data_IF_175913431914
#
_entry.id   IF_175913431914
#
_cell.length_a   1.000
_cell.length_b   1.000
_cell.length_c   1.000
_cell.angle_alpha   90.00
_cell.angle_beta   90.00
_cell.angle_gamma   90.00
#
_symmetry.space_group_name_H-M   'P 1'
#
loop_
_entity.id
_entity.type
_entity.pdbx_description
1 polymer ?
#
# COMPACT_ATOMS: atom_id res chain seq x y z
N UNK A 1 15.15 -8.68 8.60
CA UNK A 1 13.97 -9.69 8.80
C UNK A 1 13.40 -10.94 9.06
N UNK A 2 13.02 -11.39 7.46
CA UNK A 2 12.05 -12.33 7.32
C UNK A 2 13.73 -13.16 6.04
N UNK A 3 13.46 -14.59 6.42
CA UNK A 3 14.20 -15.33 5.15
C UNK A 3 12.81 -15.73 4.37
N UNK A 4 12.75 -16.26 2.82
CA UNK A 4 12.16 -16.27 2.07
C UNK A 4 12.22 -17.57 1.24
N UNK A 5 11.53 -18.95 1.50
CA UNK A 5 11.10 -20.10 0.56
C UNK A 5 10.98 -19.83 -0.23
N UNK A 6 11.22 -20.52 -1.18
CA UNK A 6 10.06 -21.18 -2.40
C UNK A 6 8.86 -22.43 -1.52
N UNK A 7 7.82 -21.88 -2.18
CA UNK A 7 6.93 -22.84 -1.46
C UNK A 7 5.77 -23.31 -2.83
N UNK A 8 5.14 -24.34 -2.52
CA UNK A 8 3.91 -24.46 -3.84
C UNK A 8 2.68 -24.93 -3.26
N UNK A 9 1.30 -24.58 -2.99
CA UNK A 9 -0.09 -24.39 -2.80
C UNK A 9 -0.68 -25.38 -3.79
N UNK A 10 -1.28 -26.88 -3.09
CA UNK A 10 -2.18 -27.21 -3.93
C UNK A 10 -3.71 -26.51 -3.71
N UNK A 11 -4.08 -26.19 -4.34
CA UNK A 11 -6.12 -25.68 -4.06
C UNK A 11 -6.78 -27.03 -5.34
N UNK A 12 -7.24 -27.85 -4.44
CA UNK A 12 -8.48 -28.69 -5.09
C UNK A 12 -10.16 -27.64 -5.73
N UNK A 13 -9.66 -28.65 -6.80
CA UNK A 13 -10.97 -28.15 -8.04
C UNK A 13 -12.23 -28.16 -7.40
N UNK A 14 -13.14 -26.83 -7.48
CA UNK A 14 -14.35 -26.69 -7.18
C UNK A 14 -14.84 -28.02 -8.02
N UNK A 15 -15.41 -28.92 -8.35
CA UNK A 15 -16.00 -30.01 -9.06
C UNK A 15 -15.51 -31.39 -9.45
N UNK A 16 -14.33 -31.79 -8.58
CA UNK A 16 -13.68 -33.13 -8.95
C UNK A 16 -12.33 -32.90 -9.97
N UNK A 17 -12.36 -31.50 -10.34
CA UNK A 17 -10.96 -31.59 -11.50
C UNK A 17 -9.91 -31.68 -10.89
N UNK A 18 -8.69 -32.17 -11.63
CA UNK A 18 -7.35 -31.81 -10.93
C UNK A 18 -7.24 -30.76 -9.87
N UNK A 19 -6.05 -31.33 -9.20
CA UNK A 19 -5.56 -30.38 -8.56
C UNK A 19 -4.85 -28.87 -8.65
N UNK A 20 -5.21 -28.30 -8.52
CA UNK A 20 -4.04 -27.28 -8.92
C UNK A 20 -2.84 -26.84 -7.98
N UNK A 21 -1.95 -26.63 -8.68
CA UNK A 21 -0.54 -26.52 -7.99
C UNK A 21 0.25 -24.56 -8.25
N UNK A 22 0.53 -24.34 -7.69
CA UNK A 22 0.99 -22.41 -7.84
C UNK A 22 1.93 -22.51 -7.29
N UNK A 23 2.76 -21.62 -7.46
CA UNK A 23 4.16 -21.08 -6.95
C UNK A 23 3.85 -20.13 -5.99
N UNK A 24 4.64 -20.22 -4.62
CA UNK A 24 4.60 -19.01 -3.76
C UNK A 24 6.11 -18.75 -2.93
N UNK A 25 5.96 -17.66 -2.65
CA UNK A 25 7.22 -17.67 -1.93
C UNK A 25 6.47 -17.54 -0.38
N UNK A 26 7.31 -18.43 0.57
CA UNK A 26 6.84 -18.28 2.24
C UNK A 26 7.84 -17.76 2.63
N UNK A 27 7.30 -16.79 3.39
CA UNK A 27 8.26 -15.66 4.54
C UNK A 27 8.09 -15.69 6.07
N UNK A 28 9.27 -16.55 6.28
CA UNK A 28 9.15 -16.63 7.95
C UNK A 28 9.94 -15.60 8.91
N UNK A 29 10.01 -15.21 9.84
CA UNK A 29 10.85 -14.46 10.79
C UNK A 29 11.80 -15.24 11.11
N UNK A 30 13.16 -14.35 11.13
CA UNK A 30 14.15 -15.52 11.84
C UNK A 30 14.94 -15.24 13.26
N UNK A 31 14.01 -13.96 13.66
CA UNK A 31 14.70 -13.37 14.62
C UNK A 31 13.92 -13.68 15.81
N UNK A 32 12.76 -14.24 15.82
CA UNK A 32 11.39 -14.58 16.37
C UNK A 32 12.63 -15.36 17.56
N UNK A 33 12.14 -15.88 18.61
CA UNK A 33 12.69 -16.65 19.91
C UNK A 33 11.71 -18.04 19.58
N UNK A 34 10.37 -17.58 19.16
CA UNK A 34 9.20 -18.63 19.22
C UNK A 34 8.27 -18.17 17.84
N UNK A 35 7.86 -19.05 17.06
CA UNK A 35 6.95 -18.48 15.91
C UNK A 35 5.75 -17.70 16.83
N UNK A 36 5.41 -16.89 15.55
CA UNK A 36 4.09 -15.71 16.40
C UNK A 36 3.19 -15.26 15.29
N UNK A 37 1.81 -15.74 15.31
CA UNK A 37 1.09 -15.36 14.67
C UNK A 37 0.99 -13.65 14.65
N UNK A 38 0.93 -13.23 15.65
CA UNK A 38 0.51 -11.85 15.41
C UNK A 38 1.23 -10.64 14.37
N UNK A 39 2.83 -10.88 14.19
CA UNK A 39 3.46 -9.94 13.40
C UNK A 39 3.30 -10.40 11.98
N UNK A 40 2.59 -11.40 11.51
CA UNK A 40 2.19 -11.96 10.30
C UNK A 40 0.76 -11.44 10.27
N UNK A 41 -0.08 -11.42 11.27
CA UNK A 41 -1.62 -11.12 10.97
C UNK A 41 -1.54 -9.32 10.82
N UNK A 42 -0.52 -8.51 11.37
CA UNK A 42 -0.58 -7.51 11.32
C UNK A 42 0.37 -6.84 9.85
N UNK A 43 1.12 -8.05 9.65
CA UNK A 43 1.71 -7.81 8.44
C UNK A 43 0.09 -7.46 6.85
N UNK A 44 -0.58 -8.67 7.18
CA UNK A 44 -1.67 -8.94 6.15
C UNK A 44 -2.45 -7.28 6.33
N UNK A 45 -3.32 -7.45 7.47
CA UNK A 45 -3.59 -5.86 7.89
C UNK A 45 -2.84 -5.04 6.91
N UNK A 46 -1.81 -4.65 6.99
CA UNK A 46 -1.16 -3.62 6.35
C UNK A 46 -1.16 -4.22 4.73
N UNK A 47 -1.01 -5.14 4.60
CA UNK A 47 -1.21 -5.24 2.64
C UNK A 47 -2.85 -4.78 2.63
N UNK A 48 -4.32 -5.04 3.33
CA UNK A 48 -5.31 -4.82 3.25
C UNK A 48 -5.69 -3.32 3.19
N UNK A 49 -4.81 -2.72 4.61
CA UNK A 49 -4.72 -0.94 4.06
C UNK A 49 -4.16 -0.63 2.65
N UNK A 50 -3.04 -1.06 2.48
CA UNK A 50 -2.58 -0.37 1.44
C UNK A 50 -3.43 -0.56 0.22
N UNK A 51 -4.23 -2.33 -0.24
CA UNK A 51 -5.29 -2.30 -0.98
C UNK A 51 -6.66 -1.31 -1.31
N UNK A 52 -6.87 -0.90 -0.02
CA UNK A 52 -7.97 0.03 0.30
C UNK A 52 -7.44 1.70 -0.59
N UNK A 53 -5.89 2.02 0.18
CA UNK A 53 -5.72 3.18 -0.09
C UNK A 53 -5.19 3.59 -1.59
N UNK A 54 -5.00 2.05 -2.01
CA UNK A 54 -4.53 1.88 -4.04
C UNK A 54 -6.27 1.79 -4.80
N UNK A 55 -7.19 1.61 -4.44
CA UNK A 55 -8.58 1.39 -4.74
C UNK A 55 -8.69 3.66 -4.66
N UNK A 56 -9.03 3.82 -3.51
CA UNK A 56 -9.21 4.94 -3.77
C UNK A 56 -7.82 5.64 -4.29
N UNK A 57 -7.03 5.90 -4.50
CA UNK A 57 -6.22 6.15 -5.61
C UNK A 57 -6.50 6.29 -6.24
N UNK A 58 -7.05 5.31 -7.31
CA UNK A 58 -7.37 4.80 -8.60
C UNK A 58 -8.67 5.86 -8.54
N UNK A 59 -9.53 5.54 -7.92
CA UNK A 59 -10.75 6.03 -8.24
C UNK A 59 -10.70 7.23 -8.18
N UNK A 60 -9.69 8.04 -7.49
CA UNK A 60 -9.41 9.76 -7.87
C UNK A 60 -8.50 9.69 -9.39
N UNK A 61 -7.93 8.81 -9.67
CA UNK A 61 -7.01 9.31 -10.89
C UNK A 61 -8.12 8.70 -11.86
N UNK A 62 -8.85 8.23 -11.98
CA UNK A 62 -9.69 7.97 -13.21
C UNK A 62 -10.86 8.92 -12.88
N UNK A 63 -11.47 9.41 -11.57
CA UNK A 63 -12.28 10.67 -11.52
C UNK A 63 -11.25 11.95 -12.32
N UNK A 64 -10.09 12.06 -12.12
CA UNK A 64 -9.41 12.91 -12.91
C UNK A 64 -9.48 13.97 -14.40
N UNK A 65 -10.18 15.00 -14.00
CA UNK A 65 -10.42 15.66 -15.90
C UNK A 65 -9.35 15.97 -16.53
N UNK A 66 -8.36 16.70 -15.56
CA UNK A 66 -6.69 17.03 -16.12
C UNK A 66 -6.65 16.25 -17.48
N UNK A 67 -6.14 17.24 -18.28
CA UNK A 67 -5.46 16.43 -19.57
C UNK A 67 -3.97 16.15 -19.37
N UNK A 68 -3.73 16.68 -18.18
CA UNK A 68 -2.41 15.62 -17.52
C UNK A 68 -2.65 14.11 -17.82
N UNK A 69 -3.51 13.94 -17.39
CA UNK A 69 -3.80 12.15 -17.09
C UNK A 69 -4.29 11.48 -18.55
N UNK A 70 -3.49 11.27 -19.09
CA UNK A 70 -3.78 10.36 -20.51
C UNK A 70 -4.57 9.37 -20.05
N UNK A 71 -5.46 8.93 -21.00
CA UNK A 71 -5.99 7.77 -20.94
C UNK A 71 -5.19 6.01 -20.71
N UNK A 72 -4.09 6.23 -21.33
CA UNK A 72 -3.16 5.62 -20.69
C UNK A 72 -2.24 6.03 -19.58
N UNK A 73 -2.19 6.24 -19.03
CA UNK A 73 -1.85 6.77 -17.39
C UNK A 73 -3.17 6.24 -16.70
N UNK A 74 -4.24 6.16 -16.77
CA UNK A 74 -5.11 6.00 -16.07
C UNK A 74 -5.17 4.26 -16.09
N UNK A 75 -5.30 3.65 -17.56
CA UNK A 75 -5.41 2.61 -17.75
C UNK A 75 -4.35 1.70 -16.75
N UNK A 76 -2.99 2.18 -17.19
CA UNK A 76 -2.08 1.91 -16.42
C UNK A 76 -2.26 2.21 -14.50
N UNK A 77 -2.50 3.18 -14.04
CA UNK A 77 -3.21 3.19 -12.30
C UNK A 77 -3.84 1.98 -11.91
N UNK A 78 -5.24 2.38 -12.98
CA UNK A 78 -6.50 1.28 -12.84
C UNK A 78 -6.15 -0.23 -12.43
N UNK A 79 -4.53 -0.73 -13.12
CA UNK A 79 -3.88 -1.69 -13.86
C UNK A 79 -3.41 -2.43 -12.31
N UNK A 80 -2.26 -1.53 -11.22
CA UNK A 80 -2.04 -1.98 -10.30
C UNK A 80 -2.97 -2.81 -8.94
N UNK A 81 -2.23 -4.09 -8.34
CA UNK A 81 -3.07 -4.48 -7.57
C UNK A 81 -2.06 -5.13 -6.32
N UNK A 82 -2.23 -5.82 -5.60
CA UNK A 82 -1.05 -6.32 -4.47
C UNK A 82 -1.48 -8.12 -4.53
N UNK A 83 -0.48 -8.41 -4.48
CA UNK A 83 -0.17 -9.20 -4.58
C UNK A 83 -0.91 -10.35 -3.47
N UNK A 84 -1.32 -11.52 -4.10
CA UNK A 84 -2.16 -12.26 -3.35
C UNK A 84 -1.35 -12.70 -1.85
N UNK A 85 -1.79 -12.43 -0.65
CA UNK A 85 -0.68 -13.33 0.28
C UNK A 85 -1.52 -13.67 1.04
N UNK A 86 -1.76 -14.78 2.19
CA UNK A 86 -2.38 -15.07 3.46
C UNK A 86 -1.57 -15.34 4.42
N UNK A 87 -1.14 -15.60 5.98
CA UNK A 87 -1.05 -15.85 6.70
C UNK A 87 -1.30 -17.42 7.39
N UNK A 88 -0.32 -18.45 7.20
CA UNK A 88 -0.12 -20.34 7.76
C UNK A 88 0.55 -20.15 8.44
N UNK A 89 -0.04 -20.90 9.60
CA UNK A 89 0.82 -21.33 10.92
C UNK A 89 0.59 -23.12 10.76
N UNK A 90 1.32 -24.10 11.46
CA UNK A 90 1.51 -25.22 11.77
C UNK A 90 1.64 -25.57 13.21
N UNK A 91 1.39 -26.24 13.95
CA UNK A 91 0.62 -27.03 15.25
C UNK A 91 -0.79 -26.03 15.83
N UNK A 92 -0.27 -25.51 17.16
CA UNK A 92 -1.66 -25.13 17.71
C UNK A 92 -1.84 -23.63 17.80
N UNK A 93 -2.98 -23.07 17.66
CA UNK A 93 -2.46 -21.72 16.94
C UNK A 93 -2.52 -20.88 18.19
N UNK A 94 -2.51 -21.06 19.51
CA UNK A 94 -2.03 -20.66 20.57
C UNK A 94 -0.49 -21.12 21.07
N UNK A 95 -0.17 -21.87 20.35
CA UNK A 95 1.40 -22.44 20.34
C UNK A 95 1.87 -23.13 18.94
N UNK A 96 1.93 -21.93 17.75
CA UNK A 96 1.97 -22.44 16.56
C UNK A 96 3.77 -23.09 16.65
N UNK A 97 3.94 -24.02 15.94
CA UNK A 97 5.32 -24.44 15.86
C UNK A 97 5.95 -23.77 14.37
N UNK A 98 5.59 -23.33 13.10
CA UNK A 98 5.88 -22.67 12.35
C UNK A 98 4.56 -21.20 11.77
N UNK A 99 5.31 -20.29 11.70
CA UNK A 99 4.39 -19.19 10.55
C UNK A 99 5.32 -18.63 10.15
N UNK A 100 4.06 -18.05 7.88
CA UNK A 100 4.82 -17.91 7.22
C UNK A 100 3.74 -17.21 7.12
N UNK A 101 4.55 -15.70 6.15
CA UNK A 101 3.31 -14.83 5.42
C UNK A 101 3.75 -15.13 3.93
N UNK A 102 2.47 -16.12 3.28
CA UNK A 102 2.70 -16.70 2.05
C UNK A 102 2.22 -15.51 0.85
N UNK A 103 3.07 -15.34 -0.04
CA UNK A 103 2.94 -14.19 -1.64
C UNK A 103 2.90 -15.02 -2.89
N UNK A 104 1.96 -14.94 -3.72
CA UNK A 104 1.93 -15.64 -4.84
C UNK A 104 3.14 -15.16 -5.49
N UNK A 105 4.26 -16.19 -5.98
CA UNK A 105 5.70 -15.97 -7.19
C UNK A 105 5.15 -14.57 -7.98
N UNK A 106 5.76 -13.86 -8.57
CA UNK A 106 5.87 -13.10 -9.35
C UNK A 106 6.92 -13.05 -10.05
N UNK A 107 6.80 -13.52 -11.42
CA UNK A 107 7.34 -13.97 -12.86
C UNK A 107 7.64 -12.50 -13.08
N UNK A 108 9.19 -11.96 -13.88
CA UNK A 108 9.63 -10.70 -14.51
C UNK A 108 10.43 -10.03 -13.85
N UNK A 109 10.76 -9.12 -14.31
CA UNK A 109 11.51 -7.94 -13.69
C UNK A 109 11.29 -7.26 -13.06
N UNK A 110 11.94 -7.65 -11.36
CA UNK A 110 11.34 -6.66 -9.91
C UNK A 110 11.88 -5.74 -9.95
N UNK A 111 11.19 -4.65 -10.06
CA UNK A 111 11.62 -2.96 -9.75
C UNK A 111 11.28 -2.77 -8.31
N UNK A 112 11.92 -1.61 -7.71
CA UNK A 112 11.54 -0.48 -6.74
C UNK A 112 10.82 0.68 -7.27
N UNK A 113 10.04 1.09 -7.08
CA UNK A 113 9.71 2.03 -7.29
C UNK A 113 9.80 3.18 -5.93
N UNK A 114 9.61 2.84 -4.55
CA UNK A 114 10.25 4.02 -3.89
C UNK A 114 10.47 2.51 -2.82
N UNK A 115 11.27 2.86 -1.85
CA UNK A 115 11.59 2.13 -0.16
C UNK A 115 10.89 3.58 0.97
N UNK A 116 11.23 2.74 2.14
CA UNK A 116 10.95 3.90 3.56
C UNK A 116 12.28 4.26 3.84
N UNK A 117 13.00 4.61 2.81
CA UNK A 117 14.00 6.17 2.82
C UNK A 117 15.03 6.58 1.70
N UNK A 118 14.53 6.03 0.81
CA UNK A 118 14.50 6.45 -0.61
C UNK A 118 12.93 7.26 -1.54
N UNK A 119 13.22 7.70 -1.63
CA UNK A 119 11.86 8.76 -2.65
C UNK A 119 12.20 9.31 -3.88
N UNK A 120 13.73 9.48 -4.12
CA UNK A 120 14.29 10.01 -5.52
C UNK A 120 14.59 8.73 -6.46
N UNK A 121 13.82 7.82 -6.54
CA UNK A 121 14.31 6.50 -7.50
C UNK A 121 14.24 7.28 -8.64
N UNK A 122 15.30 6.59 -9.45
CA UNK A 122 15.47 6.74 -11.32
C UNK A 122 14.93 5.68 -11.82
N UNK A 123 14.71 6.54 -13.32
CA UNK A 123 14.40 5.28 -14.22
C UNK A 123 15.33 4.14 -14.86
N UNK A 124 15.87 3.82 -13.74
CA UNK A 124 17.74 3.82 -15.00
C UNK A 124 17.81 1.61 -14.50
N UNK A 125 16.83 1.72 -13.42
CA UNK A 125 16.34 0.30 -13.35
C UNK A 125 15.72 -0.30 -14.31
N UNK A 126 16.56 -1.78 -14.51
CA UNK A 126 16.10 -2.77 -15.89
C UNK A 126 14.96 -3.39 -15.39
N UNK A 127 13.98 -3.37 -16.07
CA UNK A 127 12.41 -3.72 -15.94
C UNK A 127 11.82 -2.20 -16.12
N UNK A 128 12.18 -1.41 -15.55
CA UNK A 128 11.21 -0.03 -14.89
C UNK A 128 10.19 0.41 -15.88
N UNK A 129 9.30 0.58 -16.06
CA UNK A 129 8.21 1.55 -16.90
C UNK A 129 8.36 2.97 -16.06
N UNK A 130 8.85 3.73 -17.02
CA UNK A 130 8.63 5.47 -16.30
C UNK A 130 7.02 5.98 -15.66
N UNK A 131 6.48 4.97 -16.85
CA UNK A 131 4.77 6.38 -16.39
C UNK A 131 4.47 4.94 -15.05
N UNK A 132 4.89 4.11 -15.23
CA UNK A 132 4.23 2.99 -13.51
C UNK A 132 5.25 4.00 -12.28
N UNK A 133 6.48 4.15 -12.72
CA UNK A 133 7.73 4.78 -11.84
C UNK A 133 6.66 6.48 -10.80
N UNK A 134 6.28 7.06 -12.30
CA UNK A 134 5.64 8.14 -11.86
C UNK A 134 4.07 8.13 -11.32
N UNK A 135 3.25 7.05 -11.41
CA UNK A 135 2.09 6.92 -10.70
C UNK A 135 2.25 5.47 -9.61
N UNK A 136 3.26 5.32 -9.01
CA UNK A 136 3.77 4.70 -7.84
C UNK A 136 4.46 6.19 -6.87
N UNK A 137 5.18 7.09 -7.73
CA UNK A 137 5.84 8.04 -7.00
C UNK A 137 4.44 9.02 -6.41
N UNK A 138 3.75 9.08 -7.50
CA UNK A 138 2.12 9.95 -7.18
C UNK A 138 1.35 9.40 -6.11
N UNK A 139 1.47 8.25 -5.66
CA UNK A 139 0.57 7.70 -4.87
C UNK A 139 1.21 7.43 -3.56
N UNK A 140 2.55 7.65 -3.60
CA UNK A 140 3.01 8.10 -2.13
C UNK A 140 3.18 9.03 -1.56
N UNK A 141 3.18 10.05 -2.75
CA UNK A 141 2.38 11.69 -2.85
C UNK A 141 1.13 12.20 -2.07
N UNK A 142 0.24 11.18 -2.77
CA UNK A 142 -1.33 11.13 -2.52
C UNK A 142 -1.73 10.62 -0.94
N UNK A 143 -1.05 9.70 -0.82
CA UNK A 143 -1.58 9.21 0.47
C UNK A 143 -0.62 10.14 1.65
N UNK A 144 0.06 10.84 1.78
CA UNK A 144 0.59 11.96 1.96
C UNK A 144 -0.10 12.89 2.28
N UNK A 145 -0.99 13.73 1.20
CA UNK A 145 -1.74 14.83 1.30
C UNK A 145 -2.97 13.85 1.94
N UNK A 146 -3.33 13.07 1.53
CA UNK A 146 -4.98 12.48 1.89
C UNK A 146 -4.95 12.30 3.73
N UNK A 147 -3.97 12.14 4.01
CA UNK A 147 -3.57 12.14 5.46
C UNK A 147 -3.54 13.19 6.51
N UNK A 148 -3.38 14.38 5.61
CA UNK A 148 -2.57 15.44 5.94
C UNK A 148 -1.14 15.60 6.64
N UNK A 149 -0.30 15.13 5.87
CA UNK A 149 0.86 14.72 6.24
C UNK A 149 1.28 13.81 7.65
N UNK A 150 0.22 13.23 8.33
CA UNK A 150 0.37 12.16 8.96
C UNK A 150 1.13 10.49 8.85
N UNK A 151 0.96 10.14 7.44
CA UNK A 151 1.28 8.96 6.78
C UNK A 151 1.58 8.79 5.62
N UNK A 152 2.49 7.90 4.83
CA UNK A 152 2.23 7.61 3.66
C UNK A 152 2.81 6.07 3.50
N UNK A 153 2.34 5.76 2.18
CA UNK A 153 2.44 4.23 1.46
C UNK A 153 4.03 4.52 1.17
N UNK A 154 4.79 3.71 1.35
CA UNK A 154 6.00 3.40 0.53
C UNK A 154 6.43 1.80 0.57
N UNK A 155 7.87 1.34 -0.24
CA UNK A 155 8.43 0.42 0.03
C UNK A 155 7.49 -0.30 -1.69
N UNK A 156 7.00 0.43 -2.66
CA UNK A 156 6.53 0.43 -3.43
C UNK A 156 7.01 -0.71 -4.35
N UNK A 157 7.28 -1.83 -4.54
CA UNK A 157 8.05 -2.33 -5.46
C UNK A 157 7.18 -3.85 -6.33
N UNK A 158 7.60 -4.17 -7.03
CA UNK A 158 7.01 -5.47 -7.70
C UNK A 158 6.88 -5.88 -9.02
N UNK A 159 6.30 -7.05 -9.73
CA UNK A 159 6.53 -7.17 -10.76
C UNK A 159 5.29 -6.24 -12.47
N UNK A 160 5.73 -5.66 -13.13
CA UNK A 160 4.41 -5.15 -13.57
C UNK A 160 3.59 -4.26 -12.93
N UNK A 161 2.40 -4.76 -12.99
CA UNK A 161 1.58 -3.72 -12.19
C UNK A 161 1.22 -4.33 -10.59
N UNK A 162 1.55 -5.95 -10.36
CA UNK A 162 1.40 -6.58 -9.38
C UNK A 162 2.75 -6.11 -8.35
N UNK A 163 2.24 -5.25 -6.92
CA UNK A 163 3.01 -4.95 -5.83
C UNK A 163 2.94 -5.62 -4.84
N UNK A 164 4.51 -5.78 -4.02
CA UNK A 164 4.33 -6.51 -2.94
C UNK A 164 5.15 -5.90 -1.86
N UNK A 165 5.21 -6.17 -0.63
CA UNK A 165 5.98 -5.92 0.59
C UNK A 165 5.66 -4.33 0.46
N UNK A 166 4.46 -3.92 0.36
CA UNK A 166 4.31 -2.02 0.86
C UNK A 166 4.13 -2.21 2.30
N UNK A 167 4.98 -0.98 2.24
CA UNK A 167 4.95 -0.44 4.12
C UNK A 167 3.79 0.74 4.39
N UNK A 168 4.09 1.40 5.28
CA UNK A 168 2.69 2.46 5.45
C UNK A 168 3.93 3.18 6.86
N UNK A 169 4.62 4.31 6.05
CA UNK A 169 5.34 5.10 7.55
C UNK A 169 3.89 5.64 8.48
N UNK A 170 4.40 6.12 9.72
CA UNK A 170 3.20 6.92 10.53
C UNK A 170 3.87 7.84 11.39
N UNK A 171 3.34 8.64 11.74
CA UNK A 171 3.85 9.55 12.97
C UNK A 171 3.82 9.14 14.13
N UNK A 172 2.94 8.53 14.42
CA UNK A 172 3.14 7.07 15.41
C UNK A 172 3.45 6.14 14.82
N UNK A 173 5.05 5.83 15.64
CA UNK A 173 5.33 4.63 15.53
C UNK A 173 5.23 3.39 15.99
N UNK A 174 4.38 3.60 16.46
CA UNK A 174 3.07 2.26 17.43
C UNK A 174 2.66 1.50 16.40
N UNK A 175 2.05 1.90 15.12
CA UNK A 175 1.17 2.14 14.18
C UNK A 175 1.62 1.03 13.35
N UNK A 176 1.31 0.36 12.35
CA UNK A 176 1.66 -0.42 11.13
C UNK A 176 2.52 -1.98 11.45
N UNK A 177 3.53 -2.33 10.83
CA UNK A 177 4.26 -3.01 10.97
C UNK A 177 5.73 -2.80 11.07
N UNK A 178 7.01 -3.67 11.26
CA UNK A 178 8.37 -3.11 11.40
C UNK A 178 8.84 -2.36 10.39
N UNK A 179 8.30 -1.86 9.20
CA UNK A 179 8.85 -1.10 8.61
C UNK A 179 8.67 0.78 8.26
N UNK A 180 7.71 0.81 9.73
CA UNK A 180 7.38 2.26 9.90
C UNK A 180 8.56 2.64 10.63
N UNK A 181 9.16 3.36 10.12
CA UNK A 181 10.11 4.28 10.62
C UNK A 181 9.95 5.85 10.89
N UNK A 182 8.71 6.27 11.02
CA UNK A 182 8.11 7.31 11.61
C UNK A 182 8.08 8.58 11.00
N UNK A 183 8.68 9.59 11.91
CA UNK A 183 9.27 10.93 11.20
C UNK A 183 10.19 10.92 10.38
N UNK A 184 11.28 10.20 10.59
CA UNK A 184 12.44 10.02 9.81
C UNK A 184 11.81 9.75 8.07
N UNK A 185 11.19 8.46 8.12
CA UNK A 185 10.60 9.12 6.91
C UNK A 185 9.96 9.39 6.06
N UNK A 186 9.08 10.21 7.24
CA UNK A 186 8.12 11.38 6.62
C UNK A 186 9.09 12.60 5.96
N UNK A 187 10.10 12.30 7.31
CA UNK A 187 11.06 13.83 6.66
C UNK A 187 12.00 13.63 5.41
N UNK A 188 12.53 12.36 5.16
CA UNK A 188 13.10 11.56 3.49
C UNK A 188 12.33 12.12 2.55
N UNK A 189 10.99 11.32 2.54
CA UNK A 189 10.10 12.06 1.51
C UNK A 189 9.68 12.86 1.55
N UNK A 190 9.76 14.10 2.17
CA UNK A 190 9.56 15.53 1.90
C UNK A 190 10.76 16.28 1.41
N UNK A 191 11.75 15.51 1.95
CA UNK A 191 13.09 16.31 1.20
C UNK A 191 13.30 15.79 -0.33
N UNK A 192 13.51 14.10 -0.41
CA UNK A 192 13.44 13.60 -1.81
C UNK A 192 12.47 14.48 -2.71
N UNK A 193 11.11 13.82 -2.78
CA UNK A 193 9.78 13.70 -3.55
C UNK A 193 10.55 14.92 -4.39
N UNK A 194 9.38 14.89 -5.57
CA UNK A 194 9.35 15.97 -6.41
C UNK A 194 8.51 15.70 -7.23
N UNK A 195 7.01 16.51 -7.49
CA UNK A 195 5.85 16.25 -8.02
C UNK A 195 5.97 16.10 -9.42
N UNK A 196 5.40 14.69 -9.53
CA UNK A 196 5.61 14.70 -11.26
C UNK A 196 4.03 14.94 -11.73
N UNK A 197 4.37 14.87 -13.25
CA UNK A 197 2.70 14.89 -14.01
C UNK A 197 1.32 14.81 -12.94
N UNK A 198 1.38 13.41 -12.76
CA UNK A 198 0.29 13.01 -11.63
C UNK A 198 0.21 14.02 -10.48
N UNK A 199 1.01 14.51 -9.98
CA UNK A 199 0.95 15.14 -8.84
C UNK A 199 0.46 16.07 -9.24
N UNK A 200 0.71 17.12 -10.12
CA UNK A 200 0.05 18.61 -10.57
C UNK A 200 -1.22 18.22 -11.54
N UNK A 201 -1.67 17.18 -12.10
CA UNK A 201 -3.09 16.59 -12.45
C UNK A 201 -4.07 16.55 -11.34
N UNK A 202 -3.36 15.93 -10.40
CA UNK A 202 -3.98 15.67 -8.84
C UNK A 202 -4.41 16.86 -8.27
N UNK A 203 -3.73 18.26 -8.19
CA UNK A 203 -3.18 19.09 -7.72
C UNK A 203 -3.13 19.21 -6.25
N UNK A 204 -2.04 18.52 -6.09
CA UNK A 204 -1.66 17.85 -5.03
C UNK A 204 -0.55 18.67 -4.22
N UNK A 205 -0.88 19.86 -3.01
CA UNK A 205 0.25 20.65 -2.55
C UNK A 205 1.74 19.75 -1.93
N UNK A 206 2.85 20.59 -2.80
CA UNK A 206 4.00 19.91 -2.46
C UNK A 206 4.00 19.49 -0.99
N UNK A 207 4.92 18.14 -0.73
CA UNK A 207 5.02 18.14 0.69
C UNK A 207 5.07 18.94 1.90
N UNK A 208 6.28 19.33 1.72
CA UNK A 208 6.55 20.77 2.69
C UNK A 208 5.27 21.60 3.39
N UNK A 209 4.73 22.13 1.99
CA UNK A 209 3.39 22.83 2.83
C UNK A 209 2.36 22.26 2.97
N UNK A 210 2.00 20.84 2.52
CA UNK A 210 1.41 19.91 3.66
C UNK A 210 1.83 19.77 4.94
N UNK A 211 3.22 19.44 5.75
CA UNK A 211 3.50 19.01 6.89
C UNK A 211 3.33 20.47 7.33
N UNK A 212 3.61 21.36 6.50
CA UNK A 212 3.15 22.99 7.54
C UNK A 212 2.11 23.42 7.61
N UNK A 213 1.40 23.11 6.78
CA UNK A 213 0.05 23.22 6.84
C UNK A 213 -0.73 22.44 8.70
N UNK A 214 -0.56 21.49 8.67
CA UNK A 214 -1.00 20.56 9.25
C UNK A 214 -0.05 20.93 10.76
N UNK A 215 0.90 21.31 10.34
CA UNK A 215 1.74 22.01 12.28
C UNK A 215 0.89 22.93 12.24
N UNK A 216 0.31 23.98 11.96
CA UNK A 216 0.21 25.11 11.87
C UNK A 216 -1.66 25.31 12.79
N UNK A 217 -2.27 23.96 12.64
CA UNK A 217 -3.45 23.74 12.73
C UNK A 217 -3.69 22.80 14.52
N UNK A 218 -2.57 22.44 14.54
CA UNK A 218 -1.91 21.83 15.91
C UNK A 218 -1.58 22.98 16.87
N UNK A 219 -0.79 23.74 16.41
CA UNK A 219 -0.23 25.09 17.65
C UNK A 219 -1.35 26.50 17.43
N UNK A 220 -2.28 26.30 16.85
CA UNK A 220 -4.14 27.36 16.98
C UNK A 220 -4.48 26.79 17.59
N UNK A 221 -4.42 25.41 18.59
CA UNK A 221 -5.22 25.35 19.61
C UNK A 221 -4.87 25.53 21.49
N UNK A 222 -4.23 26.28 21.41
CA UNK A 222 -3.78 27.03 22.83
C UNK A 222 -4.37 28.23 22.47
N UNK A 223 -5.65 28.41 23.84
CA UNK A 223 -6.72 29.61 24.00
C UNK A 223 -5.65 30.89 24.28
N UNK A 224 -6.26 32.04 23.74
CA UNK A 224 -6.36 33.29 24.35
C UNK A 224 -7.78 33.51 25.01
N UNK A 225 -7.51 34.03 25.76
CA UNK A 225 -9.17 34.93 26.35
C UNK A 225 -9.39 35.81 25.85
N UNK A 226 -11.02 35.86 25.66
CA UNK A 226 -11.67 37.13 25.37
C UNK A 226 -10.93 38.75 24.70
N UNK A 227 -11.27 39.20 23.76
CA UNK A 227 -12.27 40.49 23.24
C UNK A 227 -12.32 40.57 21.51
N UNK A 228 -13.54 41.05 21.42
CA UNK A 228 -14.23 41.89 20.38
C UNK A 228 -13.78 41.77 19.35
N UNK A 229 -14.28 42.11 18.01
CA UNK A 229 -14.95 41.90 16.95
C UNK A 229 -13.97 42.38 16.01
N UNK A 230 -13.80 41.99 14.54
CA UNK A 230 -14.01 43.15 13.38
C UNK A 230 -14.39 41.90 12.91
N UNK A 231 -15.61 42.32 11.67
CA UNK A 231 -16.17 41.32 10.26
C UNK A 231 -14.63 41.48 8.97
N UNK A 232 -14.38 40.04 9.01
CA UNK A 232 -13.89 39.86 7.91
C UNK A 232 -14.60 38.66 7.22
N UNK A 233 -15.10 39.02 5.87
CA UNK A 233 -16.07 37.94 4.94
C UNK A 233 -14.96 36.98 4.80
N UNK A 234 -14.78 35.56 4.69
CA UNK A 234 -13.93 34.96 3.99
C UNK A 234 -15.21 34.43 3.33
N UNK A 235 -14.45 33.90 1.59
CA UNK A 235 -15.46 33.15 1.05
C UNK A 235 -15.37 31.69 1.51
N UNK A 236 -16.39 31.39 1.74
CA UNK A 236 -16.79 29.75 2.17
C UNK A 236 -16.77 29.29 1.17
N UNK A 237 -15.60 27.82 0.53
CA UNK A 237 -15.99 26.94 -0.25
C UNK A 237 -16.87 25.99 0.17
N UNK A 238 -18.14 26.18 -0.91
CA UNK A 238 -18.98 25.37 -0.45
C UNK A 238 -19.02 23.83 -1.13
N UNK A 239 -18.98 23.45 0.35
CA UNK A 239 -18.79 21.75 0.37
C UNK A 239 -20.03 21.33 0.14
N UNK A 240 -20.85 20.17 -0.85
CA UNK A 240 -21.68 19.76 -0.70
C UNK A 240 -21.75 18.49 0.48
N UNK A 241 -23.22 18.67 0.38
CA UNK A 241 -23.56 17.96 1.92
C UNK A 241 -23.37 16.49 1.67
N UNK A 242 -23.63 15.62 0.52
CA UNK A 242 -23.64 14.41 0.37
C UNK A 242 -22.40 13.53 0.26
N UNK A 243 -21.28 14.13 0.23
CA UNK A 243 -19.99 13.72 0.30
C UNK A 243 -19.16 12.88 1.78
N UNK A 244 -20.00 13.36 2.96
CA UNK A 244 -19.49 13.12 4.29
C UNK A 244 -19.75 11.80 4.35
N UNK A 245 -20.91 11.38 4.42
CA UNK A 245 -21.87 10.36 4.01
C UNK A 245 -21.28 8.93 3.60
N UNK A 246 -20.64 9.37 2.57
CA UNK A 246 -19.90 7.99 2.06
C UNK A 246 -18.24 7.53 2.66
N UNK A 247 -18.22 8.96 2.57
CA UNK A 247 -16.49 8.67 3.21
C UNK A 247 -16.12 7.96 4.72
N UNK A 248 -17.34 8.32 5.32
CA UNK A 248 -17.59 7.51 6.49
C UNK A 248 -17.56 5.92 6.42
N UNK A 249 -18.19 5.32 5.13
CA UNK A 249 -17.82 4.21 5.52
C UNK A 249 -16.51 3.01 5.28
N UNK A 250 -15.84 3.89 4.49
CA UNK A 250 -14.18 3.30 4.26
C UNK A 250 -13.07 3.88 4.47
N UNK A 251 -13.51 5.10 5.65
CA UNK A 251 -12.60 5.70 6.68
C UNK A 251 -11.85 4.11 7.25
N UNK A 252 -10.23 4.41 7.04
CA UNK A 252 -9.29 3.55 7.81
C UNK A 252 -9.49 3.81 9.36
N UNK A 253 -10.15 4.70 9.64
CA UNK A 253 -10.90 4.32 11.35
C UNK A 253 -11.62 2.82 11.01
N UNK A 254 -12.30 2.67 10.53
CA UNK A 254 -13.01 1.44 10.18
C UNK A 254 -12.56 0.09 10.60
N UNK A 255 -11.47 0.50 9.90
CA UNK A 255 -10.33 -0.95 9.84
C UNK A 255 -9.56 -1.27 11.36
N UNK A 256 -9.32 0.16 11.99
CA UNK A 256 -8.56 0.21 12.58
C UNK A 256 -9.80 -0.42 14.23
N UNK A 257 -10.68 -0.09 14.12
CA UNK A 257 -11.89 -0.86 15.15
C UNK A 257 -12.24 -2.15 14.85
N UNK A 258 -11.97 -2.80 16.41
CA UNK A 258 -11.41 -3.84 16.44
C UNK A 258 -12.93 -4.35 16.28
N UNK A 259 -14.04 -4.36 15.11
CA UNK A 259 -15.43 -5.14 15.04
C UNK A 259 -15.26 -6.29 14.30
N UNK A 260 -15.57 -7.36 14.75
CA UNK A 260 -16.00 -8.34 13.47
C UNK A 260 -17.08 -7.86 12.32
N UNK A 261 -16.38 -7.63 11.27
CA UNK A 261 -17.21 -7.35 10.03
C UNK A 261 -16.80 -8.34 9.37
N UNK A 262 -18.33 -9.08 8.86
CA UNK A 262 -18.15 -10.20 8.26
C UNK A 262 -16.71 -10.50 6.83
N UNK A 263 -16.54 -11.85 7.37
CA UNK A 263 -15.49 -12.16 6.06
C UNK A 263 -15.68 -12.07 4.83
N UNK A 264 -15.25 -11.33 3.84
CA UNK A 264 -15.65 -11.17 2.89
C UNK A 264 -15.57 -12.35 2.02
N UNK A 265 -16.84 -13.04 1.22
CA UNK A 265 -17.16 -14.05 0.43
C UNK A 265 -15.90 -15.39 0.02
N UNK A 266 -15.89 -16.42 0.28
CA UNK A 266 -15.01 -17.72 0.24
C UNK A 266 -14.23 -18.16 -1.19
N UNK A 267 -14.59 -16.54 -1.86
CA UNK A 267 -13.99 -16.60 -3.09
C UNK A 267 -13.01 -15.65 -3.01
N UNK A 268 -12.30 -15.18 -2.06
CA UNK A 268 -11.65 -14.37 -2.04
C UNK A 268 -10.14 -14.60 -2.65
N UNK A 269 -9.76 -15.91 -3.20
CA UNK A 269 -9.03 -17.02 -3.55
C UNK A 269 -8.78 -16.86 -5.20
N UNK A 270 -10.26 -16.32 -5.92
CA UNK A 270 -10.33 -16.05 -7.35
C UNK A 270 -9.34 -17.12 -8.13
N UNK A 271 -9.65 -18.61 -7.90
CA UNK A 271 -8.98 -19.16 -8.43
C UNK A 271 -8.66 -19.90 -9.65
N UNK A 272 -9.87 -18.91 -10.58
CA UNK A 272 -9.92 -19.11 -11.84
C UNK A 272 -8.97 -18.36 -12.89
N UNK A 273 -8.75 -17.24 -11.84
CA UNK A 273 -7.79 -15.90 -12.93
C UNK A 273 -6.40 -16.49 -12.84
N UNK A 274 -5.69 -17.45 -12.63
CA UNK A 274 -4.45 -17.27 -12.99
C UNK A 274 -4.33 -18.27 -14.03
N UNK A 275 -3.45 -17.71 -15.26
CA UNK A 275 -3.55 -18.06 -16.73
C UNK A 275 -2.79 -19.15 -16.21
N UNK A 276 -2.61 -20.60 -17.48
CA UNK A 276 -1.61 -21.73 -17.09
C UNK A 276 0.01 -21.25 -17.69
N UNK A 277 1.17 -20.82 -16.54
CA UNK A 277 2.08 -21.12 -17.06
C UNK A 277 2.29 -22.45 -18.12
N UNK A 278 3.01 -22.07 -19.18
CA UNK A 278 3.85 -23.02 -19.62
C UNK A 278 4.30 -24.00 -19.16
N UNK A 279 4.87 -25.48 -18.98
CA UNK A 279 5.58 -26.51 -18.61
C UNK A 279 7.25 -25.65 -19.11
N UNK A 280 7.51 -25.96 -17.67
CA UNK A 280 9.28 -25.65 -17.30
C UNK A 280 9.80 -27.23 -17.71
N UNK A 281 11.29 -27.12 -18.51
CA UNK A 281 12.59 -27.60 -18.23
C UNK A 281 12.85 -26.83 -17.00
N UNK A 282 13.42 -27.51 -16.06
CA UNK A 282 14.73 -27.00 -15.04
C UNK A 282 15.82 -26.76 -15.48
N UNK A 283 16.45 -25.19 -15.47
CA UNK A 283 17.44 -24.55 -15.40
C UNK A 283 18.23 -24.37 -14.00
N UNK A 284 19.35 -24.48 -13.85
CA UNK A 284 20.23 -24.72 -12.74
C UNK A 284 21.04 -23.24 -12.83
N UNK A 285 20.45 -22.57 -11.42
CA UNK A 285 21.06 -21.51 -11.41
C UNK A 285 22.80 -21.38 -10.39
N UNK A 286 23.62 -22.07 -10.88
CA UNK A 286 25.19 -21.57 -10.32
C UNK A 286 25.55 -20.25 -11.63
N UNK A 287 26.19 -19.63 -10.78
CA UNK A 287 26.73 -17.98 -11.40
C UNK A 287 25.62 -17.14 -12.03
N UNK A 288 25.24 -16.16 -11.51
CA UNK A 288 25.51 -14.60 -11.99
C UNK A 288 24.40 -13.92 -10.56
#
# INVERSE_FOLDING_TARGET
MRIAYFAQVKTDSKNGGPPRITNWVAKQRYRDSFAQIKPHATNARMYEACGHLLQEYQHVIDQCTSNLLTTELKQKASAFELVRHCVIFTGDQGSPTDVYFLESALNGHYVKYCSNVNFAVTSDQDGMDVQNLWIMDAFSHWSFADSNGERLICDLQGVGSTLTNPQIIDVDKKRWANGNNSKKGIQEFILQHRCNTICHALNLLPPNRVFNNANHHTQSATVPASTNSNIAIVPQLQTCPNKEAARNALSLSNILSSERQILPHIDYFRSELNHPTSVHNPESTRDR
#
